data_IF_670690637688
#
_entry.id   IF_670690637688
#
_cell.length_a   1.000
_cell.length_b   1.000
_cell.length_c   1.000
_cell.angle_alpha   90.00
_cell.angle_beta   90.00
_cell.angle_gamma   90.00
#
_symmetry.space_group_name_H-M   'P 1'
#
loop_
_entity.id
_entity.type
_entity.pdbx_description
1 polymer ?
#
# COMPACT_ATOMS: atom_id res chain seq x y z
N UNK A 1 1.65 -12.06 -37.82
CA UNK A 1 1.54 -12.04 -36.08
C UNK A 1 1.79 -10.85 -35.46
N UNK A 2 0.55 -9.92 -35.65
CA UNK A 2 0.45 -9.05 -34.04
C UNK A 2 0.80 -9.29 -32.68
N UNK A 3 1.95 -9.14 -32.69
CA UNK A 3 2.24 -9.38 -31.19
C UNK A 3 1.00 -8.00 -30.30
N UNK A 4 -0.11 -8.39 -29.82
CA UNK A 4 -0.42 -7.64 -28.86
C UNK A 4 0.27 -7.67 -27.71
N UNK A 5 0.83 -6.05 -27.83
CA UNK A 5 1.87 -5.37 -26.60
C UNK A 5 0.56 -5.68 -25.53
N UNK A 6 1.13 -6.10 -24.11
CA UNK A 6 0.66 -6.36 -22.88
C UNK A 6 -0.05 -4.81 -22.57
N UNK A 7 -1.52 -5.07 -21.92
CA UNK A 7 -1.89 -3.77 -21.48
C UNK A 7 -1.26 -3.30 -19.95
N UNK A 8 -1.29 -2.23 -19.62
CA UNK A 8 -0.56 -1.55 -18.43
C UNK A 8 -1.05 -2.46 -17.18
N UNK A 9 -2.10 -3.01 -17.15
CA UNK A 9 -2.60 -3.86 -16.35
C UNK A 9 -1.88 -5.16 -16.05
N UNK A 10 -1.80 -5.98 -17.53
CA UNK A 10 -1.10 -7.14 -16.97
C UNK A 10 0.54 -6.76 -17.11
N UNK A 11 1.09 -6.29 -17.54
CA UNK A 11 2.27 -5.64 -16.99
C UNK A 11 2.25 -5.42 -15.37
N UNK A 12 1.66 -4.84 -15.16
CA UNK A 12 0.99 -4.76 -13.02
C UNK A 12 1.09 -5.90 -12.70
N UNK A 13 0.30 -6.49 -12.77
CA UNK A 13 -0.14 -7.81 -12.96
C UNK A 13 1.48 -9.06 -12.52
N UNK A 14 2.26 -8.82 -13.78
CA UNK A 14 3.25 -9.80 -13.65
C UNK A 14 4.54 -9.40 -13.12
N UNK A 15 4.23 -7.53 -13.13
CA UNK A 15 5.85 -7.35 -12.10
C UNK A 15 5.33 -7.74 -10.62
N UNK A 16 4.06 -7.49 -10.07
CA UNK A 16 3.74 -8.30 -8.31
C UNK A 16 3.82 -9.69 -8.64
N UNK A 17 3.95 -10.23 -9.30
CA UNK A 17 3.81 -11.82 -9.42
C UNK A 17 5.44 -11.75 -9.51
N UNK A 18 6.22 -11.23 -10.14
CA UNK A 18 8.09 -11.16 -10.06
C UNK A 18 8.36 -10.37 -8.75
N UNK A 19 7.50 -10.44 -7.90
CA UNK A 19 7.88 -9.36 -7.17
C UNK A 19 8.32 -7.73 -6.87
N UNK A 20 7.90 -7.65 -8.11
CA UNK A 20 8.53 -6.15 -8.75
C UNK A 20 7.56 -5.29 -8.25
N UNK A 21 7.95 -3.62 -8.04
CA UNK A 21 7.22 -2.73 -7.64
C UNK A 21 6.07 -2.06 -8.87
N UNK A 22 4.97 -1.99 -8.96
CA UNK A 22 4.30 -0.77 -9.93
C UNK A 22 4.03 0.76 -9.08
N UNK A 23 3.70 1.54 -9.99
CA UNK A 23 2.92 2.74 -9.87
C UNK A 23 1.97 2.76 -10.37
N UNK A 24 1.21 3.44 -9.21
CA UNK A 24 -0.87 3.82 -9.35
C UNK A 24 -0.50 5.33 -8.96
N UNK A 25 -1.16 5.59 -9.92
CA UNK A 25 -1.84 7.25 -9.93
C UNK A 25 -3.33 6.78 -9.59
N UNK A 26 -3.80 7.61 -8.45
CA UNK A 26 -5.17 7.53 -8.54
C UNK A 26 -5.45 8.95 -9.36
N UNK A 27 -7.09 9.64 -8.88
CA UNK A 27 -7.43 10.53 -9.71
C UNK A 27 -7.45 12.17 -9.34
N UNK A 28 -7.02 13.04 -10.18
CA UNK A 28 -6.60 14.17 -10.28
C UNK A 28 -7.17 15.25 -9.21
N UNK A 29 -8.71 14.77 -8.71
CA UNK A 29 -9.79 15.25 -8.47
C UNK A 29 -9.66 14.94 -7.12
N UNK A 30 -8.83 13.48 -6.26
CA UNK A 30 -8.72 13.04 -4.97
C UNK A 30 -7.76 13.65 -4.37
N UNK A 31 -6.70 12.40 -4.54
CA UNK A 31 -5.53 12.68 -3.73
C UNK A 31 -4.46 13.20 -5.02
N UNK A 32 -4.45 13.10 -5.54
CA UNK A 32 -3.35 13.19 -6.98
C UNK A 32 -2.23 12.98 -6.94
N UNK A 33 -2.04 12.02 -6.19
CA UNK A 33 -0.83 11.45 -6.03
C UNK A 33 -0.54 10.55 -6.43
N UNK A 34 0.79 9.92 -6.60
CA UNK A 34 1.50 8.51 -7.07
C UNK A 34 2.10 7.70 -6.34
N UNK A 35 2.01 6.62 -6.12
CA UNK A 35 2.59 6.08 -4.75
C UNK A 35 3.39 5.00 -4.99
N UNK A 36 4.42 4.55 -4.77
CA UNK A 36 5.50 3.55 -5.43
C UNK A 36 4.76 2.04 -4.47
N UNK A 37 4.61 1.08 -5.21
CA UNK A 37 3.27 0.31 -4.41
C UNK A 37 4.50 -1.03 -4.38
N UNK A 38 4.35 -2.17 -3.79
CA UNK A 38 4.54 -3.45 -3.85
C UNK A 38 4.22 -4.72 -2.89
N UNK A 39 4.52 -5.75 -3.81
CA UNK A 39 3.42 -6.79 -2.82
C UNK A 39 4.48 -7.15 -1.63
N UNK A 40 3.76 -6.78 -0.53
CA UNK A 40 4.39 -7.10 0.75
C UNK A 40 5.14 -8.06 1.51
N UNK A 41 4.94 -9.56 0.33
CA UNK A 41 5.55 -10.58 0.65
C UNK A 41 7.31 -10.75 -0.09
N UNK A 42 7.44 -9.58 -0.66
CA UNK A 42 8.54 -9.75 -1.84
C UNK A 42 9.91 -8.38 -0.94
N UNK A 43 8.80 -7.51 -0.36
CA UNK A 43 10.08 -6.85 0.28
C UNK A 43 10.79 -6.76 0.77
N UNK A 44 11.84 -6.43 0.33
CA UNK A 44 13.77 -6.41 0.85
C UNK A 44 14.08 -4.96 1.84
N UNK A 45 15.11 -5.22 2.70
CA UNK A 45 15.89 -3.49 3.20
C UNK A 45 16.03 -2.79 2.01
N UNK A 46 16.84 -3.27 1.17
CA UNK A 46 16.85 -2.32 -0.10
C UNK A 46 15.82 -1.50 -0.90
N UNK A 47 14.30 -2.07 -1.11
CA UNK A 47 13.21 -1.93 -1.41
C UNK A 47 12.50 -0.55 -0.27
N UNK A 48 12.84 -1.11 1.32
CA UNK A 48 12.46 0.12 1.95
C UNK A 48 13.48 1.17 1.74
N UNK A 49 15.10 0.94 1.51
CA UNK A 49 15.85 2.29 1.64
C UNK A 49 15.25 2.93 0.34
N UNK A 50 14.65 2.09 -1.28
CA UNK A 50 14.15 2.78 -2.05
C UNK A 50 13.10 3.74 -2.22
N UNK A 51 12.30 3.11 -1.19
CA UNK A 51 10.57 4.07 -0.81
C UNK A 51 11.07 5.46 -0.05
N UNK A 52 12.22 4.84 1.02
CA UNK A 52 12.24 6.37 1.71
C UNK A 52 13.26 6.89 0.71
N UNK A 53 13.69 6.74 -0.16
CA UNK A 53 14.62 7.52 -0.95
C UNK A 53 13.99 8.21 -2.45
N UNK A 54 13.74 7.56 -3.07
CA UNK A 54 12.84 7.33 -4.02
C UNK A 54 11.30 8.19 -4.07
N UNK A 55 10.44 7.90 -3.13
CA UNK A 55 9.25 8.16 -2.93
C UNK A 55 9.27 8.87 -1.79
N UNK A 56 9.85 8.94 -0.75
CA UNK A 56 10.04 10.05 0.56
C UNK A 56 8.66 9.90 1.12
N UNK A 57 7.54 9.18 0.91
CA UNK A 57 5.83 9.24 1.54
C UNK A 57 6.30 8.62 2.91
N UNK A 58 4.98 8.26 3.73
CA UNK A 58 4.70 7.41 4.79
C UNK A 58 4.63 5.98 4.05
N UNK A 59 5.97 4.95 4.83
CA UNK A 59 5.34 3.49 3.99
C UNK A 59 4.22 3.27 4.62
N UNK A 60 3.70 2.42 4.56
CA UNK A 60 2.20 1.69 5.07
C UNK A 60 1.99 0.32 4.27
N UNK A 61 1.60 -0.42 5.11
CA UNK A 61 0.98 -1.77 5.03
C UNK A 61 -0.35 -1.75 4.58
N UNK A 62 -1.15 -2.02 3.41
CA UNK A 62 -2.51 -1.99 3.00
C UNK A 62 -2.50 -3.63 2.77
N UNK A 63 -4.22 -3.83 3.78
CA UNK A 63 -4.37 -4.97 3.94
C UNK A 63 -5.77 -4.92 3.46
N UNK A 64 -6.56 -6.26 3.02
CA UNK A 64 -7.92 -6.54 2.49
C UNK A 64 -9.16 -6.08 3.79
N UNK A 65 -10.03 -5.89 3.66
CA UNK A 65 -11.11 -5.85 5.00
C UNK A 65 -10.94 -7.84 5.55
N UNK A 66 -10.82 -8.38 5.15
CA UNK A 66 -10.84 -9.94 5.65
C UNK A 66 -9.52 -9.94 5.98
N UNK A 67 -8.22 -9.35 6.21
CA UNK A 67 -7.07 -9.93 6.61
C UNK A 67 -7.77 -8.51 7.83
N UNK A 68 -8.06 -7.88 7.58
CA UNK A 68 -7.78 -6.53 8.95
C UNK A 68 -8.99 -7.20 10.22
N UNK A 69 -10.19 -7.76 9.41
CA UNK A 69 -11.11 -8.22 10.58
C UNK A 69 -10.42 -9.54 11.35
N UNK A 70 -9.88 -10.57 10.60
CA UNK A 70 -8.71 -11.64 10.76
C UNK A 70 -8.37 -11.19 12.25
N UNK A 71 -7.80 -10.23 12.22
CA UNK A 71 -6.72 -9.84 13.21
C UNK A 71 -7.16 -8.58 14.14
N UNK A 72 -8.84 -8.46 13.83
CA UNK A 72 -9.33 -8.04 14.80
C UNK A 72 -8.74 -6.39 15.06
N UNK A 73 -7.92 -5.88 13.47
CA UNK A 73 -7.62 -4.75 13.30
C UNK A 73 -8.65 -3.57 13.49
N UNK A 74 -8.69 -2.29 14.59
CA UNK A 74 -9.73 -1.47 13.62
C UNK A 74 -9.30 -0.03 12.78
N UNK A 75 -10.54 0.43 12.32
CA UNK A 75 -9.80 1.93 12.03
C UNK A 75 -9.42 2.80 13.28
N UNK A 76 -8.41 3.76 12.83
CA UNK A 76 -7.72 4.07 14.49
C UNK A 76 -8.70 4.98 14.57
N UNK A 77 -9.59 6.08 13.90
CA UNK A 77 -10.35 6.91 14.00
C UNK A 77 -11.31 6.39 15.66
N UNK A 78 -11.76 5.01 14.95
CA UNK A 78 -12.90 4.40 16.22
C UNK A 78 -12.75 4.07 17.59
N UNK A 79 -11.44 3.96 17.30
CA UNK A 79 -10.95 3.49 18.79
C UNK A 79 -9.76 4.96 19.57
N UNK A 80 -9.64 5.77 18.91
CA UNK A 80 -9.02 6.76 19.79
C UNK A 80 -9.87 7.75 20.06
N UNK A 81 -10.03 7.95 21.73
CA UNK A 81 -10.92 9.02 22.30
C UNK A 81 -10.60 10.53 22.61
N UNK A 82 -9.40 11.12 21.83
CA UNK A 82 -8.96 12.40 21.99
C UNK A 82 -9.90 13.32 20.88
N UNK A 83 -10.12 14.61 21.57
CA UNK A 83 -10.39 15.63 21.16
C UNK A 83 -10.27 15.67 19.44
N UNK A 84 -8.35 15.68 19.22
CA UNK A 84 -7.98 15.68 17.58
C UNK A 84 -8.90 14.55 16.58
N UNK A 85 -9.70 13.71 17.33
CA UNK A 85 -10.17 12.28 16.46
C UNK A 85 -11.24 12.55 15.86
N UNK A 86 -12.10 14.23 15.44
CA UNK A 86 -13.23 14.66 14.92
C UNK A 86 -13.43 13.86 13.31
N UNK A 87 -14.35 13.54 13.17
CA UNK A 87 -14.93 13.02 12.05
C UNK A 87 -15.20 13.67 10.87
N UNK A 88 -14.15 15.23 10.98
CA UNK A 88 -14.88 15.72 9.70
C UNK A 88 -14.13 15.86 8.59
N UNK A 89 -14.98 15.58 7.69
CA UNK A 89 -14.78 15.04 6.15
C UNK A 89 -13.27 15.76 5.83
N UNK A 90 -12.32 14.83 5.11
CA UNK A 90 -11.08 15.25 4.89
C UNK A 90 -11.15 15.46 3.44
N UNK A 91 -11.68 16.18 3.45
CA UNK A 91 -12.09 17.14 1.84
C UNK A 91 -11.68 16.35 0.25
N UNK A 92 -11.01 15.10 0.74
CA UNK A 92 -10.53 13.96 -0.56
C UNK A 92 -11.79 12.62 -0.37
N UNK A 93 -11.74 12.46 1.33
CA UNK A 93 -12.68 10.97 1.54
C UNK A 93 -13.50 11.69 2.89
N UNK A 94 -14.45 10.19 3.09
CA UNK A 94 -15.31 10.67 4.37
C UNK A 94 -14.07 10.23 5.54
N UNK A 95 -13.54 9.29 5.21
CA UNK A 95 -12.26 8.70 6.50
C UNK A 95 -11.28 8.32 5.81
N UNK A 96 -10.14 8.48 7.09
CA UNK A 96 -8.55 7.63 7.36
C UNK A 96 -8.55 6.37 6.87
N UNK A 97 -7.82 5.20 6.08
CA UNK A 97 -7.87 4.13 6.38
C UNK A 97 -6.91 3.64 7.15
N UNK A 98 -5.89 4.60 8.00
CA UNK A 98 -5.59 4.26 8.92
C UNK A 98 -6.40 3.20 10.19
N UNK A 99 -5.49 2.52 10.41
CA UNK A 99 -5.26 1.27 11.43
C UNK A 99 -3.66 0.98 12.20
N UNK A 100 -3.51 0.32 13.06
CA UNK A 100 -2.60 0.50 13.91
C UNK A 100 -1.22 0.67 13.49
N UNK A 101 -0.19 1.48 13.83
CA UNK A 101 0.76 1.23 13.62
C UNK A 101 1.85 0.12 14.51
N UNK A 102 2.53 -0.55 14.23
CA UNK A 102 3.19 -1.89 14.53
C UNK A 102 4.38 -2.32 13.98
N UNK A 103 5.29 -2.82 14.67
CA UNK A 103 6.39 -3.75 14.60
C UNK A 103 6.39 -4.96 14.86
N UNK A 104 6.82 -5.90 13.77
CA UNK A 104 6.88 -7.47 14.57
C UNK A 104 7.60 -7.64 15.82
N UNK A 105 7.37 -8.53 16.58
CA UNK A 105 7.80 -8.98 17.62
C UNK A 105 9.65 -9.13 17.70
N UNK A 106 9.88 -9.89 17.01
CA UNK A 106 11.51 -9.73 16.69
C UNK A 106 12.48 -8.47 16.13
N UNK A 107 11.84 -7.90 15.86
CA UNK A 107 12.60 -6.69 15.59
C UNK A 107 13.35 -6.14 16.85
N UNK A 108 14.74 -4.78 16.57
CA UNK A 108 14.91 -4.80 17.74
C UNK A 108 14.15 -2.90 17.98
N UNK A 109 14.66 -2.24 17.06
CA UNK A 109 13.75 -0.72 17.30
C UNK A 109 12.30 -0.56 16.51
N UNK A 110 12.56 -1.07 15.25
CA UNK A 110 11.58 -1.13 14.32
C UNK A 110 11.41 -0.23 13.15
N UNK A 111 12.36 0.69 13.28
CA UNK A 111 13.12 1.72 12.13
C UNK A 111 13.58 1.27 11.21
N UNK A 112 14.60 0.63 11.78
CA UNK A 112 15.49 0.26 10.30
C UNK A 112 14.91 -0.27 8.83
N UNK A 113 15.80 0.16 8.10
CA UNK A 113 15.30 -0.80 6.81
C UNK A 113 15.29 -2.49 6.77
N UNK A 114 15.77 -2.95 7.78
CA UNK A 114 15.74 -4.32 7.96
C UNK A 114 14.90 -4.51 8.83
N UNK A 115 14.60 -3.87 9.61
CA UNK A 115 13.41 -4.63 10.53
C UNK A 115 12.07 -3.89 10.05
N UNK A 116 11.99 -3.10 9.17
CA UNK A 116 10.63 -2.22 8.39
C UNK A 116 10.53 -3.43 7.42
N UNK A 117 11.06 -3.81 6.72
CA UNK A 117 11.05 -4.89 5.72
C UNK A 117 10.53 -6.41 6.36
N UNK A 118 11.32 -6.85 7.80
CA UNK A 118 10.80 -7.91 8.06
C UNK A 118 9.21 -7.56 8.90
N UNK A 119 9.11 -6.70 9.36
CA UNK A 119 7.63 -6.91 10.14
C UNK A 119 6.71 -6.56 8.50
N UNK A 120 7.38 -5.80 7.78
CA UNK A 120 6.43 -6.16 6.71
C UNK A 120 6.10 -7.20 5.52
N UNK A 121 7.64 -8.25 5.71
CA UNK A 121 7.33 -9.85 5.34
C UNK A 121 6.60 -10.58 6.02
N UNK A 122 6.78 -10.34 7.49
CA UNK A 122 6.02 -11.68 8.24
C UNK A 122 4.07 -11.06 8.31
N UNK A 123 3.98 -9.48 8.00
CA UNK A 123 2.61 -8.91 7.80
C UNK A 123 2.06 -9.67 6.43
N UNK A 124 2.98 -9.90 5.34
CA UNK A 124 2.30 -10.39 4.55
C UNK A 124 1.78 -12.33 4.80
N UNK A 125 3.06 -12.64 5.69
CA UNK A 125 2.99 -14.34 5.86
C UNK A 125 1.35 -14.31 6.74
N UNK A 126 1.77 -13.53 7.84
CA UNK A 126 0.19 -13.39 8.88
C UNK A 126 -0.82 -13.49 7.56
N UNK A 127 -1.01 -12.52 6.74
CA UNK A 127 -2.02 -12.29 5.73
C UNK A 127 -2.45 -13.68 5.32
N UNK A 128 -1.72 -14.50 4.46
CA UNK A 128 -1.90 -15.72 3.62
C UNK A 128 -2.61 -16.76 4.54
N UNK A 129 -2.48 -16.62 5.70
CA UNK A 129 -3.39 -17.65 6.35
C UNK A 129 -4.03 -16.88 7.85
N UNK A 130 -4.67 -15.83 7.69
CA UNK A 130 -4.95 -15.07 8.94
C UNK A 130 -5.47 -15.86 9.94
N UNK A 131 -6.38 -16.95 10.02
CA UNK A 131 -7.30 -17.63 10.79
C UNK A 131 -6.26 -18.55 12.05
N UNK A 132 -4.74 -18.78 10.95
CA UNK A 132 -3.60 -19.59 11.72
C UNK A 132 -2.88 -18.52 12.76
N UNK A 133 -2.99 -17.13 12.83
CA UNK A 133 -1.99 -16.74 13.57
C UNK A 133 -2.63 -15.61 14.64
N UNK A 134 -2.46 -15.79 15.59
CA UNK A 134 -2.14 -15.17 16.75
C UNK A 134 -1.51 -13.40 16.50
N UNK A 135 -2.20 -12.56 16.20
CA UNK A 135 -1.70 -11.12 15.46
C UNK A 135 -0.67 -10.80 16.87
N UNK A 136 -1.15 -10.54 17.99
CA UNK A 136 -0.50 -9.56 19.15
C UNK A 136 0.56 -10.99 20.05
N UNK A 137 0.86 -12.10 19.03
CA UNK A 137 1.56 -12.70 19.52
C UNK A 137 2.89 -12.48 18.42
N UNK A 138 3.19 -12.02 17.52
CA UNK A 138 4.01 -11.76 17.05
C UNK A 138 3.83 -10.07 16.27
N UNK A 139 2.99 -9.65 16.88
CA UNK A 139 3.12 -7.85 16.52
C UNK A 139 2.69 -7.24 18.21
N UNK A 140 3.07 -6.24 17.96
CA UNK A 140 3.24 -5.13 18.98
C UNK A 140 3.07 -3.69 18.44
N UNK A 141 2.55 -2.59 18.71
CA UNK A 141 1.82 -1.50 18.79
C UNK A 141 2.02 -0.47 19.84
N UNK A 142 2.44 0.36 20.15
CA UNK A 142 2.94 0.98 18.59
C UNK A 142 4.04 0.81 17.87
N UNK A 143 4.15 1.15 16.76
CA UNK A 143 5.40 0.29 15.79
C UNK A 143 5.82 1.49 14.56
N UNK A 144 6.20 0.98 13.91
CA UNK A 144 6.93 2.06 12.82
C UNK A 144 6.54 1.83 11.35
N UNK A 145 5.72 0.93 10.93
CA UNK A 145 4.89 0.10 9.85
C UNK A 145 3.39 0.77 10.19
N UNK A 146 3.07 1.53 9.54
CA UNK A 146 1.39 1.75 9.58
C UNK A 146 0.60 0.79 8.69
N UNK A 147 -0.19 0.41 9.33
CA UNK A 147 -1.85 -0.53 8.56
C UNK A 147 -3.01 0.47 8.00
N UNK A 148 -2.99 0.24 6.86
CA UNK A 148 -4.31 0.36 6.40
C UNK A 148 -5.16 -0.55 6.07
N UNK A 149 -6.92 -0.42 6.40
CA UNK A 149 -7.70 -1.11 5.74
C UNK A 149 -7.99 -0.53 4.41
N UNK A 150 -8.35 -1.33 3.55
CA UNK A 150 -9.00 -1.64 2.22
C UNK A 150 -10.23 -1.65 2.68
N UNK A 151 -11.18 -1.37 2.31
CA UNK A 151 -12.68 -0.94 2.06
C UNK A 151 -13.08 -2.30 1.97
N UNK A 152 -14.19 -2.24 2.40
CA UNK A 152 -15.08 -4.43 2.66
C UNK A 152 -14.88 -4.83 1.15
N UNK A 153 -15.67 -3.86 0.13
CA UNK A 153 -16.08 -4.15 -0.97
C UNK A 153 -14.50 -3.29 -1.98
N UNK A 154 -13.99 -3.21 -1.77
CA UNK A 154 -12.76 -2.41 -2.65
C UNK A 154 -13.05 -1.66 -3.64
N UNK A 155 -12.43 -1.47 -4.88
CA UNK A 155 -12.88 -0.48 -5.63
C UNK A 155 -14.54 0.12 -5.96
N UNK A 156 -14.87 -0.92 -5.44
CA UNK A 156 -16.65 -0.61 -5.77
C UNK A 156 -17.63 0.54 -4.70
N UNK A 157 -16.74 0.70 -2.75
CA UNK A 157 -16.80 1.20 -1.96
C UNK A 157 -15.72 2.29 -1.76
N UNK A 158 -14.60 1.88 -2.14
CA UNK A 158 -13.71 3.06 -2.20
C UNK A 158 -12.84 3.23 -3.22
N UNK A 159 -12.59 4.35 -4.35
CA UNK A 159 -11.49 4.24 -5.09
C UNK A 159 -9.92 4.97 -4.57
N UNK A 160 -9.44 4.75 -3.65
CA UNK A 160 -8.13 4.93 -3.49
C UNK A 160 -6.77 4.52 -3.45
N UNK A 161 -5.58 4.74 -3.12
CA UNK A 161 -4.35 3.54 -3.03
C UNK A 161 -4.60 2.94 -2.25
N UNK A 162 -4.91 2.56 -1.35
CA UNK A 162 -5.12 1.48 -0.63
C UNK A 162 -5.85 0.17 -1.48
N UNK A 163 -7.02 0.45 -2.12
CA UNK A 163 -8.11 -0.49 -2.38
C UNK A 163 -7.56 -0.64 -3.67
N UNK A 164 -6.94 -0.02 -4.80
CA UNK A 164 -6.13 -0.09 -5.72
C UNK A 164 -4.77 -1.00 -5.74
N UNK A 165 -4.49 -0.99 -4.42
CA UNK A 165 -2.86 -1.72 -4.11
C UNK A 165 -3.70 -3.40 -4.19
N UNK A 166 -4.58 -3.49 -3.30
CA UNK A 166 -4.81 -4.75 -2.71
C UNK A 166 -5.90 -5.38 -3.95
N UNK A 167 -6.52 -4.57 -4.74
CA UNK A 167 -7.11 -5.35 -6.26
C UNK A 167 -6.20 -6.01 -6.63
N UNK A 168 -5.21 -5.07 -7.14
CA UNK A 168 -4.00 -5.71 -8.06
C UNK A 168 -3.23 -6.40 -7.26
N UNK A 169 -3.10 -7.24 -6.07
CA UNK A 169 -2.67 -8.67 -5.34
C UNK A 169 -3.23 -9.31 -5.58
N UNK A 170 -5.03 -9.38 -5.33
CA UNK A 170 -5.78 -10.04 -5.95
C UNK A 170 -6.23 -10.29 -7.19
N UNK A 171 -5.78 -9.52 -8.60
CA UNK A 171 -5.39 -9.91 -9.77
C UNK A 171 -4.29 -10.81 -9.99
N UNK A 172 -3.31 -10.58 -9.48
CA UNK A 172 -2.49 -11.38 -9.04
C UNK A 172 -2.41 -12.48 -8.63
N UNK A 173 -2.91 -13.16 -7.68
CA UNK A 173 -2.90 -14.26 -7.08
C UNK A 173 -2.39 -14.37 -5.89
N UNK A 174 -1.90 -12.87 -5.58
CA UNK A 174 -1.13 -12.45 -4.23
C UNK A 174 -1.38 -12.45 -2.55
N UNK A 175 -0.80 -12.95 -1.86
CA UNK A 175 -1.77 -12.29 -0.04
C UNK A 175 -2.40 -11.14 -0.40
N UNK A 176 -3.58 -10.23 -0.33
CA UNK A 176 -4.51 -9.84 0.30
C UNK A 176 -3.28 -8.25 0.82
N UNK A 177 -2.27 -8.35 0.93
CA UNK A 177 -1.29 -7.53 1.41
C UNK A 177 -0.10 -6.48 0.76
N UNK A 178 -0.43 -5.14 0.63
CA UNK A 178 0.69 -4.82 -0.21
C UNK A 178 1.39 -3.44 0.65
N UNK A 179 2.88 -3.04 0.04
CA UNK A 179 2.81 -2.05 0.95
C UNK A 179 2.92 -0.66 0.06
N UNK A 180 2.32 0.49 0.08
CA UNK A 180 2.24 1.86 -0.53
C UNK A 180 2.81 2.83 0.01
N UNK A 181 3.41 3.42 -0.76
CA UNK A 181 4.52 5.04 -0.43
C UNK A 181 4.77 5.79 -1.36
N UNK A 182 3.91 6.94 -0.68
CA UNK A 182 3.46 8.22 -1.57
C UNK A 182 4.62 8.61 -2.26
N UNK A 183 4.64 9.05 -3.43
CA UNK A 183 5.95 9.72 -4.16
C UNK A 183 5.89 11.18 -4.02
N UNK A 184 6.61 11.70 -3.38
CA UNK A 184 6.81 13.00 -2.76
C UNK A 184 8.43 13.74 -4.16
N UNK A 185 8.13 15.48 -4.27
CA UNK A 185 8.63 16.00 -4.86
C UNK A 185 9.94 16.87 -4.22
N UNK A 186 10.72 16.56 -3.87
CA UNK A 186 12.26 17.14 -2.83
C UNK A 186 12.52 18.36 -2.81
N UNK A 187 12.44 19.20 -4.05
CA UNK A 187 11.93 20.72 -4.48
C UNK A 187 11.31 21.24 -4.03
N UNK A 188 10.13 20.38 -4.66
CA UNK A 188 8.61 21.85 -3.84
C UNK A 188 7.74 21.39 -2.54
N UNK A 189 7.94 20.10 -2.36
CA UNK A 189 7.65 19.38 -0.72
C UNK A 189 6.07 18.94 -1.22
N UNK A 190 5.80 18.80 -2.30
CA UNK A 190 4.45 18.65 -3.02
C UNK A 190 4.07 17.04 -3.36
N UNK A 191 3.23 16.35 -3.82
CA UNK A 191 3.42 15.53 -4.30
C UNK A 191 4.05 15.06 -5.30
N UNK A 192 4.35 14.14 -5.91
CA UNK A 192 5.52 14.34 -7.09
C UNK A 192 3.99 14.13 -8.49
N UNK A 193 4.45 15.04 -9.98
CA UNK A 193 3.45 14.98 -10.84
C UNK A 193 3.44 14.05 -11.37
N UNK A 194 2.44 13.94 -12.24
CA UNK A 194 1.88 12.35 -12.72
C UNK A 194 2.92 12.06 -13.98
N UNK A 195 3.52 13.30 -14.60
CA UNK A 195 4.83 13.59 -15.36
C UNK A 195 5.91 13.01 -15.20
N UNK A 196 6.41 13.46 -13.62
CA UNK A 196 7.41 13.10 -13.03
C UNK A 196 7.69 12.02 -12.60
N UNK A 197 6.15 11.42 -12.37
CA UNK A 197 6.41 9.68 -11.79
C UNK A 197 5.99 8.85 -13.03
N UNK A 198 5.85 9.26 -14.57
CA UNK A 198 6.08 8.45 -15.50
C UNK A 198 7.08 8.59 -15.74
N UNK A 199 8.22 9.84 -15.99
CA UNK A 199 9.52 10.01 -15.98
C UNK A 199 10.39 9.09 -14.96
N UNK A 200 10.31 8.72 -13.84
CA UNK A 200 10.74 8.05 -12.93
C UNK A 200 10.34 6.06 -13.44
N UNK A 201 9.17 6.44 -13.57
CA UNK A 201 8.68 4.84 -14.01
C UNK A 201 9.44 4.22 -15.53
N UNK A 202 9.60 5.09 -16.66
CA UNK A 202 10.18 4.55 -17.88
C UNK A 202 11.84 4.53 -17.27
N UNK A 203 12.37 5.50 -16.69
CA UNK A 203 13.92 5.32 -16.03
C UNK A 203 14.07 4.13 -15.29
N UNK A 204 13.22 3.52 -14.81
CA UNK A 204 13.39 2.40 -13.49
C UNK A 204 12.96 1.02 -14.07
N UNK A 205 12.14 1.57 -15.51
CA UNK A 205 11.48 -0.04 -15.67
C UNK A 205 10.43 -0.22 -14.92
N UNK A 206 9.57 0.43 -14.49
CA UNK A 206 8.40 -0.05 -13.05
C UNK A 206 7.44 0.53 -14.23
N UNK A 207 6.56 -0.77 -14.26
CA UNK A 207 4.78 0.15 -14.81
C UNK A 207 4.12 1.02 -13.95
N UNK A 208 3.49 2.20 -14.77
CA UNK A 208 2.84 2.90 -14.44
C UNK A 208 1.20 2.62 -14.54
N UNK A 209 0.95 2.65 -13.61
CA UNK A 209 -0.98 2.46 -13.77
C UNK A 209 -1.65 3.71 -13.41
N UNK A 210 -2.84 3.67 -13.82
CA UNK A 210 -3.86 4.85 -13.60
C UNK A 210 -4.71 3.92 -13.15
N UNK A 211 -5.74 4.84 -12.18
CA UNK A 211 -6.10 4.75 -11.34
C UNK A 211 -7.76 4.47 -12.27
N UNK A 212 -7.80 4.84 -12.70
CA UNK A 212 -8.78 5.04 -13.90
C UNK A 212 -9.49 3.65 -14.65
N UNK A 213 -7.91 3.44 -15.06
CA UNK A 213 -7.67 2.06 -15.92
C UNK A 213 -7.85 1.09 -15.01
N UNK A 214 -7.27 0.83 -13.70
CA UNK A 214 -7.80 -0.12 -12.30
C UNK A 214 -9.13 -0.62 -12.55
N UNK A 215 -10.15 0.85 -12.17
CA UNK A 215 -11.64 0.51 -11.70
C UNK A 215 -11.86 0.36 -13.03
N UNK A 216 -12.10 0.25 -14.45
CA UNK A 216 -12.06 -0.25 -15.59
C UNK A 216 -12.40 -1.70 -15.42
N UNK A 217 -11.18 -2.03 -14.97
CA UNK A 217 -10.68 -3.52 -15.33
C UNK A 217 -10.89 -4.81 -14.04
N UNK A 218 -10.88 -3.67 -12.46
CA UNK A 218 -10.97 -4.59 -11.09
C UNK A 218 -12.39 -4.01 -10.56
N UNK A 219 -12.78 -3.08 -11.08
CA UNK A 219 -13.92 -2.77 -10.10
C UNK A 219 -15.00 -3.21 -10.56
#
# INVERSE_FOLDING_TARGET
MTQSTATDLERGVAAFQAGSPVLIHDFDDREGETDLVYPAGAVTPADVARMRNDAGGLICVALSAGVADAFSLPFLHDVLTHPATTTDHLGYDDRSSFSLPVNHRATYTGITDTDRARTITELARAAAAPDEVEFASEFRSPGHVHLLRAARDLLSERQGHTEFAVALAEAADLPPTVVVCEMLDDETGHALTPVAARDYASRHGVPYLEGARLLERLG
#
